data_IF_449600424500
#
_entry.id   IF_449600424500
#
_cell.length_a   1.000
_cell.length_b   1.000
_cell.length_c   1.000
_cell.angle_alpha   90.00
_cell.angle_beta   90.00
_cell.angle_gamma   90.00
#
_symmetry.space_group_name_H-M   'P 1'
#
loop_
_entity.id
_entity.type
_entity.pdbx_description
1 polymer ?
#
# COMPACT_ATOMS: atom_id res chain seq x y z
N UNK A 1 15.06 30.27 -17.24
CA UNK A 1 14.84 29.07 -16.80
C UNK A 1 16.13 29.31 -15.83
N UNK A 2 16.48 29.00 -14.63
CA UNK A 2 17.79 29.54 -13.75
C UNK A 2 18.34 27.92 -13.65
N UNK A 3 18.00 26.81 -14.07
CA UNK A 3 18.61 25.24 -14.07
C UNK A 3 18.68 25.29 -12.38
N UNK A 4 18.36 25.65 -11.44
CA UNK A 4 18.41 25.59 -10.17
C UNK A 4 19.24 24.38 -9.31
N UNK A 5 17.95 23.32 -9.51
CA UNK A 5 17.46 22.07 -9.27
C UNK A 5 19.00 21.17 -9.62
N UNK A 6 19.15 21.32 -11.24
CA UNK A 6 20.17 20.87 -11.88
C UNK A 6 22.07 21.14 -11.48
N UNK A 7 21.89 22.53 -10.92
CA UNK A 7 23.33 22.79 -10.41
C UNK A 7 23.50 21.91 -8.83
N UNK A 8 22.14 22.14 -8.47
CA UNK A 8 22.41 21.60 -7.02
C UNK A 8 22.64 20.08 -6.99
N UNK A 9 21.22 19.11 -7.65
CA UNK A 9 21.68 17.67 -8.15
C UNK A 9 21.55 17.43 -9.33
N UNK A 10 23.30 17.10 -9.83
CA UNK A 10 23.47 17.11 -11.53
C UNK A 10 22.37 16.10 -12.60
N UNK A 11 22.52 14.93 -11.49
CA UNK A 11 21.63 13.99 -12.05
C UNK A 11 20.25 14.12 -12.51
N UNK A 12 19.77 15.31 -12.39
CA UNK A 12 18.17 15.56 -12.73
C UNK A 12 18.19 15.79 -14.02
N UNK A 13 19.86 16.74 -14.46
CA UNK A 13 19.66 16.54 -15.83
C UNK A 13 18.74 15.33 -16.77
N UNK A 14 19.49 14.10 -16.48
CA UNK A 14 19.10 12.94 -17.01
C UNK A 14 17.93 13.14 -16.73
N UNK A 15 16.84 12.89 -15.95
CA UNK A 15 15.66 12.72 -15.33
C UNK A 15 14.42 13.53 -16.13
N UNK A 16 15.00 15.25 -16.55
CA UNK A 16 14.50 15.87 -17.26
C UNK A 16 13.88 15.26 -18.52
N UNK A 17 12.58 15.32 -18.73
CA UNK A 17 11.75 15.03 -19.82
C UNK A 17 11.54 13.76 -19.99
N UNK A 18 12.40 12.97 -19.11
CA UNK A 18 12.55 11.26 -19.50
C UNK A 18 11.09 10.74 -18.97
N UNK A 19 10.41 10.01 -20.18
CA UNK A 19 8.73 9.26 -20.37
C UNK A 19 9.20 7.71 -19.71
N UNK A 20 7.99 7.20 -19.34
CA UNK A 20 7.72 6.68 -18.01
C UNK A 20 7.06 5.66 -18.96
N UNK A 21 7.20 4.31 -19.61
CA UNK A 21 6.29 3.89 -20.48
C UNK A 21 6.36 2.46 -20.06
N UNK A 22 5.00 3.06 -18.78
CA UNK A 22 4.16 2.26 -18.46
C UNK A 22 2.56 3.13 -18.42
N UNK A 23 1.78 1.71 -18.00
CA UNK A 23 0.31 2.34 -18.16
C UNK A 23 -0.18 2.89 -17.32
N UNK A 24 0.46 3.21 -16.16
CA UNK A 24 0.25 4.21 -15.13
C UNK A 24 0.92 5.61 -14.39
N UNK A 25 2.11 5.18 -15.12
CA UNK A 25 2.50 7.28 -15.12
C UNK A 25 1.93 8.16 -16.27
N UNK A 26 1.63 9.05 -15.90
CA UNK A 26 1.21 10.21 -16.75
C UNK A 26 2.03 11.19 -16.99
N UNK A 27 3.08 10.80 -16.06
CA UNK A 27 4.08 12.37 -15.73
C UNK A 27 5.83 11.80 -16.45
N UNK A 28 6.31 12.93 -17.09
CA UNK A 28 7.85 12.66 -16.96
C UNK A 28 8.38 12.13 -15.42
N UNK A 29 9.78 11.73 -15.52
CA UNK A 29 10.04 11.70 -13.79
C UNK A 29 10.90 12.80 -13.04
N UNK A 30 10.57 13.95 -13.86
CA UNK A 30 11.15 15.39 -13.32
C UNK A 30 9.89 15.86 -12.64
N UNK A 31 8.69 15.51 -13.32
CA UNK A 31 7.75 16.14 -13.47
C UNK A 31 6.50 15.19 -12.21
N UNK A 32 6.63 14.24 -12.40
CA UNK A 32 6.40 13.38 -10.79
C UNK A 32 7.13 13.24 -9.48
N UNK A 33 8.60 13.71 -9.79
CA UNK A 33 9.53 14.04 -8.65
C UNK A 33 8.38 15.31 -7.98
N UNK A 34 8.45 16.19 -8.69
CA UNK A 34 8.42 17.25 -8.29
C UNK A 34 6.38 17.69 -7.68
N UNK A 35 5.78 16.81 -8.10
CA UNK A 35 4.12 16.38 -7.97
C UNK A 35 4.11 15.99 -6.83
N UNK A 36 5.62 15.25 -6.25
CA UNK A 36 5.34 14.05 -5.31
C UNK A 36 5.59 14.99 -4.12
N UNK A 37 6.59 16.01 -4.31
CA UNK A 37 7.03 16.51 -3.61
C UNK A 37 5.82 18.03 -2.61
N UNK A 38 5.32 18.47 -4.06
CA UNK A 38 3.94 19.03 -3.88
C UNK A 38 3.13 18.54 -2.94
N UNK A 39 2.76 17.04 -3.29
CA UNK A 39 1.54 16.66 -2.37
C UNK A 39 2.36 16.08 -1.01
N UNK A 40 3.16 15.77 -1.28
CA UNK A 40 3.87 15.66 0.61
C UNK A 40 3.40 16.72 1.33
N UNK A 41 3.48 18.03 0.64
CA UNK A 41 3.50 18.92 1.25
C UNK A 41 2.08 19.22 1.90
N UNK A 42 0.87 18.53 1.04
CA UNK A 42 -0.58 18.74 1.36
C UNK A 42 -0.88 18.38 2.49
N UNK A 43 0.04 17.08 2.31
CA UNK A 43 -0.63 16.22 3.82
C UNK A 43 -0.30 16.89 4.84
N UNK A 44 0.20 17.93 4.90
CA UNK A 44 -0.04 19.20 6.29
C UNK A 44 -1.66 19.11 6.98
N UNK A 45 -2.25 19.24 5.76
CA UNK A 45 -3.90 19.66 6.11
C UNK A 45 -4.46 18.28 5.98
N UNK A 46 -4.31 17.43 5.92
CA UNK A 46 -4.53 16.05 5.68
C UNK A 46 -4.87 15.48 7.29
N UNK A 47 -6.18 14.72 7.23
CA UNK A 47 -7.01 14.17 9.10
C UNK A 47 -5.83 12.70 8.70
N UNK A 48 -5.94 12.29 9.72
CA UNK A 48 -5.73 11.47 10.42
C UNK A 48 -4.58 10.59 10.24
N UNK A 49 -4.16 9.34 10.02
CA UNK A 49 -2.79 8.95 9.93
C UNK A 49 -1.44 9.62 9.31
N UNK A 50 -1.79 9.83 8.31
CA UNK A 50 -0.75 10.02 6.99
C UNK A 50 -0.29 11.84 7.71
N UNK A 51 -1.29 12.50 7.78
CA UNK A 51 -1.56 13.85 8.27
C UNK A 51 -0.70 14.18 9.13
N UNK A 52 -0.85 13.39 10.48
CA UNK A 52 -0.08 13.19 11.49
C UNK A 52 1.44 12.96 11.64
N UNK A 53 1.64 11.88 10.86
CA UNK A 53 3.17 11.24 10.62
C UNK A 53 3.84 12.09 9.46
N UNK A 54 2.75 13.56 8.75
CA UNK A 54 3.58 14.47 7.98
C UNK A 54 3.95 15.36 8.86
N UNK A 55 3.07 15.95 10.08
CA UNK A 55 3.25 16.68 10.57
C UNK A 55 4.37 16.58 11.39
N UNK A 56 4.30 15.57 12.53
CA UNK A 56 5.21 14.95 13.29
C UNK A 56 6.67 14.90 13.31
N UNK A 57 6.51 14.92 11.58
CA UNK A 57 8.24 14.41 11.35
C UNK A 57 9.27 15.76 11.68
N UNK A 58 10.00 15.96 11.88
CA UNK A 58 10.72 17.09 12.50
C UNK A 58 12.22 17.27 11.06
N UNK A 59 12.18 16.08 9.96
CA UNK A 59 13.34 16.27 8.95
C UNK A 59 12.49 16.44 7.87
N UNK A 60 11.05 17.39 7.58
CA UNK A 60 10.72 17.49 6.90
C UNK A 60 11.38 18.17 5.28
N UNK A 61 12.74 18.46 5.51
CA UNK A 61 14.11 18.97 4.10
C UNK A 61 14.12 17.34 3.64
N UNK A 62 14.45 16.56 4.51
CA UNK A 62 14.81 15.26 4.21
C UNK A 62 13.59 14.46 3.68
N UNK A 63 12.49 14.34 3.52
CA UNK A 63 11.28 13.72 2.90
C UNK A 63 10.86 14.30 1.05
N UNK A 64 10.83 15.66 1.31
CA UNK A 64 11.12 16.09 0.02
C UNK A 64 12.59 15.90 -0.84
N UNK A 65 13.70 15.92 -0.43
CA UNK A 65 14.94 15.54 -0.93
C UNK A 65 14.76 13.85 -1.44
N UNK A 66 14.69 13.50 -0.70
CA UNK A 66 13.93 12.17 -0.83
C UNK A 66 13.07 11.67 -1.82
N UNK A 67 11.97 12.31 -2.50
CA UNK A 67 11.03 12.47 -3.41
C UNK A 67 11.69 13.20 -4.23
N UNK A 68 12.39 14.63 -4.25
CA UNK A 68 13.03 14.29 -5.83
C UNK A 68 14.12 13.64 -6.06
N UNK A 69 14.73 12.82 -5.35
CA UNK A 69 15.67 11.77 -5.80
C UNK A 69 14.98 10.26 -6.30
N UNK A 70 14.19 9.84 -5.81
CA UNK A 70 13.74 8.57 -5.40
C UNK A 70 13.74 7.87 -7.03
N UNK A 71 13.46 8.79 -8.16
CA UNK A 71 13.28 7.75 -9.32
C UNK A 71 14.76 8.67 -10.26
N UNK A 72 15.68 9.35 -9.88
CA UNK A 72 16.66 9.75 -10.60
C UNK A 72 17.52 8.71 -11.07
N UNK A 73 17.27 7.52 -10.32
CA UNK A 73 17.80 6.38 -11.23
C UNK A 73 17.09 5.81 -12.64
N UNK A 74 15.90 6.43 -13.05
CA UNK A 74 15.42 5.56 -14.12
C UNK A 74 16.08 5.98 -15.45
N UNK A 75 15.39 5.36 -16.60
CA UNK A 75 16.37 5.37 -17.66
C UNK A 75 17.96 5.10 -18.11
N UNK A 76 17.79 4.32 -16.60
CA UNK A 76 19.57 3.47 -17.27
C UNK A 76 18.92 1.97 -16.66
N UNK A 77 20.43 1.42 -17.90
CA UNK A 77 20.18 0.20 -18.07
C UNK A 77 20.30 -1.13 -16.52
N UNK A 78 20.60 -0.37 -15.33
CA UNK A 78 20.62 -0.74 -14.37
C UNK A 78 19.57 -0.93 -13.62
N UNK A 79 19.33 -1.62 -12.44
CA UNK A 79 18.22 -1.57 -11.39
C UNK A 79 18.08 0.03 -11.40
N UNK A 80 16.96 1.06 -10.94
CA UNK A 80 16.72 2.09 -10.74
C UNK A 80 17.00 2.59 -9.35
N UNK A 81 16.76 1.49 -8.54
CA UNK A 81 17.20 2.05 -7.19
C UNK A 81 18.79 1.93 -7.02
N UNK A 82 19.31 0.75 -6.82
CA UNK A 82 20.80 1.02 -7.12
C UNK A 82 21.03 1.94 -7.97
N UNK A 83 20.93 2.55 -8.88
CA UNK A 83 21.53 3.74 -9.55
C UNK A 83 21.43 4.95 -8.80
N UNK A 84 20.02 5.40 -8.37
CA UNK A 84 19.41 6.26 -7.25
C UNK A 84 20.18 6.29 -6.50
N UNK A 85 20.64 5.14 -5.99
CA UNK A 85 21.49 4.77 -4.13
C UNK A 85 22.97 5.62 -4.54
N UNK A 86 23.28 5.13 -5.75
CA UNK A 86 24.75 5.48 -5.97
C UNK A 86 24.45 7.31 -6.31
N UNK A 87 23.79 7.91 -7.09
CA UNK A 87 23.31 9.16 -7.05
C UNK A 87 23.26 9.96 -5.67
N UNK A 88 22.56 9.36 -4.68
CA UNK A 88 22.44 9.83 -3.26
C UNK A 88 23.69 10.34 -3.05
N UNK A 89 24.78 9.02 -2.88
CA UNK A 89 25.70 8.99 -2.04
C UNK A 89 27.00 10.21 -2.32
N UNK A 90 26.97 10.00 -4.11
CA UNK A 90 27.69 11.30 -4.63
C UNK A 90 27.22 12.73 -4.48
N UNK A 91 25.81 13.21 -4.02
CA UNK A 91 25.06 14.44 -3.87
C UNK A 91 25.29 14.75 -2.39
N UNK A 92 24.98 13.46 -1.23
CA UNK A 92 25.14 14.16 0.06
C UNK A 92 26.58 15.04 0.28
N UNK A 93 27.23 14.21 -0.02
CA UNK A 93 28.63 14.73 0.44
C UNK A 93 28.98 16.59 -0.05
N UNK A 94 27.61 17.20 -0.62
CA UNK A 94 27.87 18.44 -1.08
C UNK A 94 26.46 19.16 -0.20
N UNK A 95 26.31 18.22 0.32
CA UNK A 95 24.87 19.34 1.86
C UNK A 95 24.97 18.83 3.17
N UNK A 96 24.86 19.62 3.83
CA UNK A 96 25.20 20.21 5.07
C UNK A 96 24.01 19.04 5.82
N UNK A 97 23.98 17.94 5.85
CA UNK A 97 23.41 16.88 6.48
C UNK A 97 23.92 16.16 7.54
N UNK A 98 23.50 16.16 8.69
CA UNK A 98 24.18 14.77 9.43
C UNK A 98 23.91 13.20 9.09
N UNK A 99 25.05 12.85 9.69
CA UNK A 99 25.39 11.08 9.53
C UNK A 99 23.98 10.54 9.15
N UNK A 100 23.02 10.74 10.39
CA UNK A 100 21.81 10.08 9.87
C UNK A 100 21.17 10.36 9.00
N UNK A 101 21.10 11.72 9.06
CA UNK A 101 20.03 12.20 7.79
C UNK A 101 20.33 11.84 6.27
N UNK A 102 22.39 11.74 6.35
CA UNK A 102 22.69 10.45 5.10
C UNK A 102 22.07 9.41 4.76
N UNK A 103 22.05 8.52 5.74
CA UNK A 103 21.79 7.19 5.90
C UNK A 103 20.31 7.13 5.42
N UNK A 104 19.62 7.95 6.36
CA UNK A 104 17.99 7.71 6.15
C UNK A 104 18.20 8.19 4.64
N UNK A 105 18.32 9.70 3.85
CA UNK A 105 17.97 9.63 2.80
C UNK A 105 18.76 8.43 1.45
N UNK A 106 20.05 7.92 1.88
CA UNK A 106 20.46 6.93 1.32
C UNK A 106 19.11 5.23 1.29
N UNK A 107 18.87 5.15 2.64
CA UNK A 107 17.65 3.83 2.79
C UNK A 107 16.31 4.37 1.55
N UNK A 108 16.22 5.77 2.16
CA UNK A 108 14.75 6.31 1.62
C UNK A 108 14.63 5.79 -0.09
N UNK A 109 15.89 6.66 -1.09
CA UNK A 109 15.68 6.08 -2.17
C UNK A 109 15.96 4.98 -2.80
N UNK A 110 17.05 4.27 -2.04
CA UNK A 110 17.19 2.56 -2.37
C UNK A 110 15.71 1.91 -2.07
N UNK A 111 15.32 2.18 -0.91
CA UNK A 111 13.92 1.04 -0.56
C UNK A 111 12.79 2.16 -0.83
N UNK A 112 12.84 3.07 -1.81
CA UNK A 112 11.25 3.62 -1.69
C UNK A 112 10.39 2.77 -2.14
N UNK A 113 10.25 1.88 -2.49
CA UNK A 113 9.38 0.59 -2.91
C UNK A 113 9.37 -0.34 -2.18
N UNK A 114 9.97 -0.48 -1.14
CA UNK A 114 9.90 -1.41 -0.03
C UNK A 114 8.23 -1.72 0.58
N UNK A 115 7.78 -0.29 1.11
CA UNK A 115 6.67 -0.33 1.64
C UNK A 115 5.41 -0.81 1.10
N UNK A 116 5.54 -0.35 -0.15
CA UNK A 116 3.98 -0.62 -0.76
C UNK A 116 4.81 -1.56 -1.16
N UNK A 117 5.29 -2.06 -2.10
CA UNK A 117 5.72 -3.52 -2.44
C UNK A 117 5.38 -4.69 -1.47
N UNK A 118 5.91 -4.64 0.05
CA UNK A 118 4.98 -5.77 1.25
C UNK A 118 3.98 -5.03 1.38
N UNK A 119 3.32 -4.24 1.21
CA UNK A 119 2.28 -3.90 1.45
C UNK A 119 1.09 -4.26 0.48
N UNK A 120 1.30 -4.21 -0.56
CA UNK A 120 0.69 -4.81 -1.68
C UNK A 120 0.72 -6.07 -2.30
N UNK A 121 1.98 -6.62 -1.69
CA UNK A 121 2.10 -8.10 -2.58
C UNK A 121 2.16 -9.41 -1.46
N UNK A 122 2.71 -9.01 0.06
CA UNK A 122 2.51 -9.97 0.95
C UNK A 122 1.43 -9.59 2.09
N UNK A 123 0.72 -10.45 2.90
CA UNK A 123 -0.15 -10.23 3.70
C UNK A 123 0.65 -9.25 5.00
N UNK A 124 -0.24 -7.98 4.47
CA UNK A 124 0.14 -7.07 4.92
C UNK A 124 -0.11 -6.88 7.19
N UNK A 125 -0.99 -8.02 7.26
CA UNK A 125 -1.66 -8.54 8.41
C UNK A 125 -1.11 -9.29 9.08
N UNK A 126 -0.05 -10.03 8.36
CA UNK A 126 0.96 -11.44 9.03
C UNK A 126 1.73 -10.95 10.48
N UNK A 127 2.06 -11.36 10.93
CA UNK A 127 3.16 -11.29 12.03
C UNK A 127 4.09 -10.83 11.35
N UNK A 128 4.98 -11.83 10.74
CA UNK A 128 6.09 -12.75 10.27
C UNK A 128 6.27 -11.37 9.21
N UNK A 129 5.33 -10.79 8.31
CA UNK A 129 6.24 -9.69 7.66
C UNK A 129 5.98 -8.39 8.33
N UNK A 130 4.98 -8.21 9.53
CA UNK A 130 5.37 -6.98 9.96
C UNK A 130 7.19 -7.16 10.30
N UNK A 131 7.42 -8.32 11.27
CA UNK A 131 8.74 -8.63 12.03
C UNK A 131 9.97 -8.10 10.69
N UNK A 132 9.74 -8.70 9.56
CA UNK A 132 10.58 -8.94 8.67
C UNK A 132 11.07 -7.73 8.06
N UNK A 133 9.54 -7.03 7.61
CA UNK A 133 9.77 -5.46 7.22
C UNK A 133 10.25 -4.28 8.69
N UNK A 134 10.13 -4.76 9.98
CA UNK A 134 10.45 -3.85 11.12
C UNK A 134 11.77 -4.00 10.97
N UNK A 135 12.21 -5.10 10.81
CA UNK A 135 13.51 -5.34 10.86
C UNK A 135 14.75 -4.92 9.83
N UNK A 136 13.69 -4.38 8.43
CA UNK A 136 14.52 -3.53 7.63
C UNK A 136 14.54 -2.18 7.59
N UNK A 137 13.33 -1.60 8.38
CA UNK A 137 13.06 -0.32 8.32
C UNK A 137 14.22 -0.01 9.82
N UNK A 138 14.00 -0.84 10.35
CA UNK A 138 15.42 -0.68 11.81
C UNK A 138 15.11 0.60 12.67
N UNK A 139 14.01 1.73 12.55
CA UNK A 139 14.01 2.78 13.59
C UNK A 139 12.02 3.26 13.26
N UNK A 140 11.29 3.74 14.38
CA UNK A 140 10.25 4.33 13.74
C UNK A 140 10.32 5.60 13.40
N UNK A 141 11.57 6.35 13.28
CA UNK A 141 11.68 7.39 12.69
C UNK A 141 11.76 7.52 11.28
N UNK A 142 12.75 6.38 10.70
CA UNK A 142 13.19 5.65 9.05
C UNK A 142 11.40 5.52 8.97
N UNK A 143 10.74 4.53 9.57
CA UNK A 143 9.67 3.75 8.95
C UNK A 143 8.22 5.67 8.85
N UNK A 144 8.40 6.43 9.68
CA UNK A 144 7.55 7.43 9.20
C UNK A 144 8.53 8.14 8.05
N UNK A 145 9.38 8.47 8.28
CA UNK A 145 10.17 8.83 6.58
C UNK A 145 10.12 8.02 5.56
N UNK A 146 9.92 7.07 5.45
CA UNK A 146 9.68 5.96 4.47
C UNK A 146 8.22 5.63 4.13
N UNK A 147 7.03 5.85 5.15
CA UNK A 147 5.78 5.82 4.87
C UNK A 147 5.12 6.80 4.24
N UNK A 148 5.79 8.76 4.73
CA UNK A 148 5.20 9.81 3.96
C UNK A 148 5.54 9.81 2.40
N UNK A 149 7.01 9.84 2.08
CA UNK A 149 7.22 9.19 0.75
C UNK A 149 6.15 8.47 0.01
N UNK A 150 6.30 7.67 0.24
CA UNK A 150 5.84 6.28 -0.13
C UNK A 150 3.83 6.27 -0.75
N UNK A 151 3.10 7.21 0.17
CA UNK A 151 2.23 7.56 -0.12
C UNK A 151 1.80 8.86 -0.93
N UNK A 152 3.12 9.47 -0.88
CA UNK A 152 3.42 11.05 -1.56
C UNK A 152 3.94 10.29 -3.28
N UNK A 153 4.60 9.18 -3.57
CA UNK A 153 5.05 9.10 -4.82
C UNK A 153 3.48 8.25 -5.31
N UNK A 154 2.96 7.70 -4.70
CA UNK A 154 1.87 6.57 -5.16
C UNK A 154 0.59 7.52 -5.47
N UNK A 155 0.27 8.89 -4.60
CA UNK A 155 -0.55 9.84 -5.44
C UNK A 155 0.26 11.16 -6.25
N UNK A 156 1.40 10.62 -6.72
CA UNK A 156 2.17 11.52 -7.94
C UNK A 156 1.74 10.41 -9.12
N UNK A 157 1.84 9.24 -8.89
CA UNK A 157 1.81 8.67 -10.23
C UNK A 157 0.26 9.30 -11.22
N UNK A 158 -0.79 9.12 -10.49
CA UNK A 158 -1.98 9.65 -11.16
C UNK A 158 -2.98 9.96 -10.48
N UNK A 159 -3.95 10.18 -10.76
CA UNK A 159 -5.39 10.29 -10.11
C UNK A 159 -5.96 8.76 -9.35
N UNK A 160 -6.72 8.52 -8.93
CA UNK A 160 -7.30 7.45 -7.87
C UNK A 160 -5.98 6.71 -7.51
N UNK A 161 -4.87 6.92 -8.30
CA UNK A 161 -3.29 5.61 -7.73
C UNK A 161 -3.37 5.57 -6.37
N UNK A 162 -3.54 6.03 -5.05
CA UNK A 162 -3.47 5.87 -3.81
C UNK A 162 -4.91 6.09 -3.85
N UNK A 163 -5.94 5.20 -3.98
CA UNK A 163 -7.18 5.21 -3.51
C UNK A 163 -7.31 5.31 -1.78
N UNK A 164 -9.00 5.39 -1.13
CA UNK A 164 -8.74 5.18 0.40
C UNK A 164 -8.52 4.03 0.37
N UNK A 165 -8.73 2.48 0.25
CA UNK A 165 -8.07 1.50 0.34
C UNK A 165 -6.73 1.43 0.69
N UNK A 166 -6.07 1.76 -0.28
CA UNK A 166 -4.53 1.96 -0.50
C UNK A 166 -3.46 2.62 1.06
N UNK A 167 -4.75 3.98 0.89
CA UNK A 167 -4.28 4.78 1.92
C UNK A 167 -4.32 3.94 3.45
N UNK A 168 -5.30 2.98 3.41
CA UNK A 168 -6.29 2.88 4.68
C UNK A 168 -5.40 1.55 5.39
N UNK A 169 -4.32 0.83 4.23
CA UNK A 169 -3.52 -0.12 4.11
C UNK A 169 -2.81 -0.18 4.37
N UNK A 170 -1.65 1.03 4.19
CA UNK A 170 -0.81 1.52 4.45
C UNK A 170 -0.53 2.36 5.44
N UNK A 171 -1.47 2.86 5.86
CA UNK A 171 -1.63 3.35 7.40
C UNK A 171 -1.44 2.18 8.13
N UNK A 172 -2.41 1.28 8.56
CA UNK A 172 -2.32 0.42 9.00
C UNK A 172 -1.43 -0.53 9.15
N UNK A 173 -0.54 -0.78 8.26
CA UNK A 173 0.67 -1.35 7.99
C UNK A 173 2.07 -0.77 8.71
N UNK A 174 1.63 0.69 8.36
CA UNK A 174 2.40 1.72 9.06
C UNK A 174 2.56 1.65 10.55
N UNK A 175 1.21 2.07 11.23
CA UNK A 175 0.95 1.27 13.13
C UNK A 175 1.01 0.56 12.98
N UNK A 176 1.42 -0.82 12.63
CA UNK A 176 1.15 -1.98 13.08
C UNK A 176 2.85 -2.28 13.31
N UNK A 177 3.52 -1.87 12.00
CA UNK A 177 5.31 -1.74 12.31
C UNK A 177 6.01 -1.02 13.18
N UNK A 178 5.14 0.70 13.43
CA UNK A 178 5.69 1.61 14.42
C UNK A 178 5.34 0.72 15.66
N UNK A 179 4.76 -0.22 16.21
CA UNK A 179 4.18 -0.80 17.42
C UNK A 179 5.02 -1.85 17.29
N UNK A 180 5.61 -2.86 16.45
CA UNK A 180 6.79 -3.72 16.48
C UNK A 180 7.66 -3.04 16.80
N UNK A 181 8.43 -1.70 16.98
CA UNK A 181 9.95 -0.77 16.40
C UNK A 181 9.37 -0.64 18.04
N UNK A 182 8.70 0.13 18.73
CA UNK A 182 8.77 0.80 19.98
C UNK A 182 8.23 -0.26 20.98
N UNK A 183 7.59 -1.08 20.70
CA UNK A 183 7.20 -2.49 22.21
C UNK A 183 5.91 -1.73 22.44
N UNK A 184 5.82 -0.55 22.49
CA UNK A 184 4.27 -0.09 22.51
C UNK A 184 3.14 -1.14 22.50
N UNK A 185 2.17 -1.03 23.47
CA UNK A 185 0.88 -1.75 23.14
C UNK A 185 0.11 -0.65 23.34
N UNK A 186 -0.01 0.07 22.17
CA UNK A 186 -1.03 1.16 22.00
C UNK A 186 -2.10 -0.09 21.44
N UNK A 187 -3.47 0.31 22.21
CA UNK A 187 -4.73 -0.54 22.09
C UNK A 187 -4.99 0.22 20.50
N UNK A 188 -4.44 -0.56 19.42
CA UNK A 188 -4.53 -0.24 18.23
C UNK A 188 -6.03 0.16 17.46
N UNK A 189 -6.69 0.80 17.48
CA UNK A 189 -7.74 1.71 17.30
C UNK A 189 -8.57 0.60 16.55
N UNK A 190 -8.11 -0.47 15.83
CA UNK A 190 -9.13 -1.81 14.81
C UNK A 190 -10.32 -1.68 14.70
N UNK A 191 -11.21 -1.36 16.27
CA UNK A 191 -12.53 -1.04 15.91
C UNK A 191 -12.97 0.23 15.31
N UNK A 192 -12.11 1.16 15.50
CA UNK A 192 -12.83 2.49 15.02
C UNK A 192 -12.50 2.82 13.60
N UNK A 193 -10.93 1.77 12.84
CA UNK A 193 -10.93 1.16 11.52
C UNK A 193 -11.84 0.35 10.79
N UNK A 194 -12.53 -0.49 11.97
CA UNK A 194 -13.09 -1.41 11.41
C UNK A 194 -14.74 -1.20 11.16
N UNK A 195 -15.10 0.00 11.81
CA UNK A 195 -16.43 0.71 11.94
C UNK A 195 -16.38 1.64 10.65
N UNK A 196 -15.25 2.38 10.82
CA UNK A 196 -15.46 3.30 9.50
C UNK A 196 -15.31 2.28 8.17
N UNK A 197 -14.94 1.24 8.36
CA UNK A 197 -14.56 0.38 6.64
C UNK A 197 -16.06 -0.70 6.75
N UNK A 198 -17.05 -1.00 7.82
CA UNK A 198 -18.04 -1.20 8.05
C UNK A 198 -18.91 -0.34 7.30
N UNK A 199 -19.27 0.92 7.62
CA UNK A 199 -19.49 2.18 7.71
C UNK A 199 -19.74 2.87 6.02
N UNK A 200 -18.58 2.36 5.65
CA UNK A 200 -18.14 2.62 3.95
C UNK A 200 -18.99 1.37 3.12
N UNK A 201 -19.08 0.25 3.79
CA UNK A 201 -19.60 -0.70 3.17
C UNK A 201 -21.39 -0.60 2.98
N UNK A 202 -21.69 -0.20 3.90
CA UNK A 202 -23.22 0.16 4.19
C UNK A 202 -23.49 1.10 3.78
N UNK A 203 -22.79 2.14 3.42
CA UNK A 203 -23.42 3.44 2.20
C UNK A 203 -22.89 3.05 0.96
N UNK A 204 -22.51 2.29 0.55
CA UNK A 204 -22.29 1.41 -0.76
C UNK A 204 -23.93 0.46 -1.07
N UNK A 205 -24.07 -0.09 -0.10
CA UNK A 205 -25.54 -1.35 0.38
C UNK A 205 -26.77 -0.30 0.11
N UNK A 206 -26.60 1.02 0.94
CA UNK A 206 -27.73 1.65 0.80
C UNK A 206 -28.04 2.65 -0.41
N UNK A 207 -27.02 2.80 -1.27
CA UNK A 207 -26.56 3.27 -3.13
C UNK A 207 -27.71 2.15 -3.94
N UNK A 208 -27.26 1.14 -3.63
CA UNK A 208 -27.45 -0.46 -4.40
C UNK A 208 -28.99 -0.30 -4.10
N UNK A 209 -29.52 0.48 -3.23
CA UNK A 209 -31.43 0.04 -2.78
C UNK A 209 -31.65 -1.32 -2.80
N UNK A 210 -30.68 -2.22 -1.75
CA UNK A 210 -30.78 -3.57 -1.56
C UNK A 210 -31.42 -3.87 0.27
N UNK A 211 -31.73 -4.78 0.48
CA UNK A 211 -32.48 -5.08 1.47
C UNK A 211 -31.97 -5.45 2.62
N UNK A 212 -32.54 -5.40 3.77
CA UNK A 212 -32.27 -5.57 5.21
C UNK A 212 -31.02 -6.57 6.11
N UNK A 213 -30.68 -7.29 5.01
CA UNK A 213 -29.76 -8.40 5.21
C UNK A 213 -28.42 -7.96 5.12
N UNK A 214 -28.07 -6.55 4.58
CA UNK A 214 -26.52 -6.64 4.78
C UNK A 214 -26.34 -5.89 5.84
N UNK A 215 -26.87 -5.49 6.88
CA UNK A 215 -26.35 -4.56 7.82
C UNK A 215 -25.85 -6.22 9.25
N UNK A 216 -26.62 -7.28 9.03
CA UNK A 216 -25.84 -8.68 9.86
C UNK A 216 -24.34 -8.85 8.79
N UNK A 217 -24.56 -9.12 7.35
CA UNK A 217 -23.63 -9.30 6.57
C UNK A 217 -22.45 -9.02 6.98
N UNK A 218 -22.22 -7.49 6.79
CA UNK A 218 -21.25 -6.41 7.10
C UNK A 218 -21.14 -6.64 8.77
N UNK A 219 -21.85 -6.79 9.50
CA UNK A 219 -21.40 -6.96 11.12
C UNK A 219 -20.93 -8.24 11.27
N UNK A 220 -20.91 -9.15 10.50
CA UNK A 220 -20.62 -10.66 10.97
C UNK A 220 -18.63 -10.60 10.11
N UNK A 221 -18.83 -9.37 9.24
CA UNK A 221 -17.45 -9.46 8.36
C UNK A 221 -16.22 -9.59 9.51
N UNK A 222 -15.05 -10.65 9.22
CA UNK A 222 -14.22 -10.72 10.34
C UNK A 222 -12.78 -9.17 10.15
N UNK A 223 -12.56 -9.02 10.82
CA UNK A 223 -11.66 -7.70 10.88
C UNK A 223 -10.09 -8.01 9.91
N UNK A 224 -9.33 -9.13 9.56
CA UNK A 224 -9.04 -9.91 8.36
C UNK A 224 -9.62 -9.54 7.24
N UNK A 225 -10.71 -10.02 7.25
CA UNK A 225 -11.60 -10.22 5.81
C UNK A 225 -11.44 -8.30 5.20
N UNK A 226 -12.30 -7.77 6.40
CA UNK A 226 -11.89 -6.07 5.82
C UNK A 226 -11.27 -5.68 5.52
N UNK A 227 -9.70 -6.21 6.17
CA UNK A 227 -8.35 -5.49 5.46
C UNK A 227 -7.70 -6.25 4.42
N UNK A 228 -8.08 -7.13 4.07
CA UNK A 228 -7.53 -7.96 2.79
C UNK A 228 -7.87 -7.13 1.53
N UNK A 229 -8.74 -6.22 1.41
CA UNK A 229 -9.38 -5.83 0.00
C UNK A 229 -10.37 -4.81 0.22
N UNK A 230 -10.53 -3.86 -1.28
CA UNK A 230 -10.92 -2.68 -0.81
C UNK A 230 -12.02 -2.53 -0.29
N UNK A 231 -13.55 -1.37 0.00
CA UNK A 231 -14.55 -1.80 0.48
C UNK A 231 -15.69 -1.95 -1.01
N UNK A 232 -15.67 -1.30 -2.13
CA UNK A 232 -16.22 -1.56 -3.33
C UNK A 232 -16.08 -3.37 -3.34
N UNK A 233 -15.04 -3.55 -3.69
CA UNK A 233 -14.77 -5.56 -3.85
C UNK A 233 -15.14 -5.94 -3.07
N UNK A 234 -15.35 -5.86 -1.51
CA UNK A 234 -15.71 -6.56 -0.58
C UNK A 234 -17.27 -6.64 -0.57
N UNK A 235 -17.31 -4.92 -0.75
CA UNK A 235 -19.22 -4.73 -1.11
C UNK A 235 -19.67 -5.96 -2.10
N UNK A 236 -19.21 -5.87 -3.52
CA UNK A 236 -19.29 -6.80 -4.50
C UNK A 236 -19.45 -8.28 -3.91
N UNK A 237 -18.34 -8.75 -3.21
CA UNK A 237 -18.10 -9.80 -2.50
C UNK A 237 -19.21 -10.46 -2.06
N UNK A 238 -19.74 -9.20 -0.68
CA UNK A 238 -20.64 -9.52 0.00
C UNK A 238 -21.85 -9.90 -1.00
N UNK A 239 -22.27 -9.34 -1.73
CA UNK A 239 -23.23 -8.80 -2.46
C UNK A 239 -23.99 -10.71 -3.58
N UNK A 240 -22.17 -10.89 -3.73
CA UNK A 240 -22.46 -12.55 -4.41
C UNK A 240 -22.36 -13.18 -3.38
N UNK A 241 -22.19 -13.43 -2.01
CA UNK A 241 -22.56 -14.30 -1.35
C UNK A 241 -24.00 -14.28 -0.75
N UNK A 242 -24.79 -13.13 -0.50
CA UNK A 242 -26.20 -13.14 -0.13
C UNK A 242 -26.75 -14.04 -0.99
N UNK A 243 -26.44 -13.83 -2.85
CA UNK A 243 -27.56 -14.73 -3.40
C UNK A 243 -27.23 -16.14 -2.88
N UNK A 244 -26.53 -16.61 -2.27
CA UNK A 244 -26.01 -17.90 -2.18
C UNK A 244 -27.58 -18.52 -1.24
N UNK A 245 -27.81 -19.92 -1.49
CA UNK A 245 -29.00 -20.70 -0.46
C UNK A 245 -28.09 -21.69 0.08
N UNK A 246 -28.63 -22.05 0.77
CA UNK A 246 -28.17 -23.06 1.90
C UNK A 246 -27.94 -24.48 1.08
N UNK A 247 -26.43 -25.29 0.89
CA UNK A 247 -26.09 -26.19 0.34
C UNK A 247 -25.38 -25.51 -1.31
N UNK A 248 -25.23 -23.96 -1.74
CA UNK A 248 -25.02 -23.53 -2.57
C UNK A 248 -23.44 -23.23 -2.59
N UNK A 249 -22.94 -23.20 -3.65
CA UNK A 249 -21.26 -22.28 -4.17
C UNK A 249 -21.33 -21.36 -5.25
N UNK A 250 -20.66 -20.88 -4.72
CA UNK A 250 -19.87 -19.72 -6.13
C UNK A 250 -19.20 -19.57 -6.20
N UNK A 251 -18.01 -19.03 -7.68
CA UNK A 251 -16.66 -18.92 -7.75
C UNK A 251 -17.13 -17.65 -8.81
N UNK A 252 -16.38 -16.46 -8.75
CA UNK A 252 -15.82 -15.77 -9.00
C UNK A 252 -14.54 -15.21 -9.21
N UNK A 253 -14.04 -14.27 -10.04
CA UNK A 253 -12.69 -14.08 -10.02
C UNK A 253 -12.55 -12.39 -10.59
N UNK A 254 -11.24 -11.73 -10.01
CA UNK A 254 -11.09 -10.65 -10.21
C UNK A 254 -9.53 -10.71 -11.13
N UNK A 255 -9.27 -9.76 -11.60
CA UNK A 255 -7.49 -9.36 -12.18
C UNK A 255 -7.12 -8.13 -10.73
N UNK A 256 -6.09 -8.36 -10.14
CA UNK A 256 -5.39 -7.73 -9.03
C UNK A 256 -3.92 -7.27 -9.56
N UNK A 257 -4.04 -6.06 -10.55
CA UNK A 257 -3.26 -5.63 -11.10
C UNK A 257 -1.59 -5.17 -9.91
N UNK A 258 -2.03 -4.72 -9.03
CA UNK A 258 -0.73 -4.77 -7.83
C UNK A 258 -0.06 -5.95 -7.69
N UNK A 259 -0.46 -6.99 -7.96
CA UNK A 259 -0.11 -8.63 -7.87
C UNK A 259 0.38 -9.12 -9.13
N UNK A 260 -0.14 -8.54 -10.29
CA UNK A 260 -0.15 -9.21 -11.62
C UNK A 260 -0.93 -10.99 -11.39
N UNK A 261 -1.82 -10.97 -10.77
CA UNK A 261 -2.26 -12.08 -10.11
C UNK A 261 -3.65 -11.87 -10.81
N UNK A 262 -4.80 -12.98 -10.88
CA UNK A 262 -5.90 -13.35 -10.50
C UNK A 262 -6.53 -14.16 -9.23
N UNK A 263 -7.07 -12.97 -8.60
CA UNK A 263 -8.05 -13.35 -7.86
C UNK A 263 -9.02 -14.15 -8.18
N UNK A 264 -9.32 -15.47 -7.25
CA UNK A 264 -10.68 -16.74 -7.80
C UNK A 264 -11.12 -16.62 -6.03
N UNK A 265 -12.48 -16.16 -5.60
CA UNK A 265 -12.59 -16.17 -4.73
C UNK A 265 -13.94 -17.66 -4.90
N UNK A 266 -14.38 -18.18 -3.45
CA UNK A 266 -14.95 -19.13 -3.70
C UNK A 266 -15.98 -18.61 -2.36
N UNK A 267 -17.26 -18.36 -2.62
CA UNK A 267 -18.30 -18.45 -1.67
C UNK A 267 -19.04 -20.04 -1.21
N UNK A 268 -19.45 -20.34 -0.15
CA UNK A 268 -20.11 -21.67 -0.11
C UNK A 268 -20.65 -21.64 1.42
N UNK A 269 -21.96 -22.38 1.32
CA UNK A 269 -22.25 -22.43 2.61
C UNK A 269 -21.21 -23.69 3.79
N UNK A 270 -21.06 -23.66 5.03
CA UNK A 270 -20.63 -24.61 5.92
C UNK A 270 -20.80 -26.19 5.82
N UNK A 271 -21.94 -26.63 5.30
CA UNK A 271 -22.21 -28.00 5.18
C UNK A 271 -21.14 -28.27 3.43
N UNK A 272 -21.04 -27.20 2.46
CA UNK A 272 -20.69 -27.56 1.26
C UNK A 272 -19.40 -27.44 1.15
N UNK A 273 -18.24 -26.90 2.80
CA UNK A 273 -17.05 -26.69 2.60
C UNK A 273 -16.20 -28.11 2.44
N UNK A 274 -16.40 -28.95 3.25
CA UNK A 274 -15.62 -30.19 3.31
C UNK A 274 -14.90 -30.44 2.07
N UNK A 275 -13.32 -30.37 2.38
CA UNK A 275 -12.19 -30.55 1.45
C UNK A 275 -12.16 -29.56 0.46
N UNK A 276 -12.89 -28.65 0.28
CA UNK A 276 -13.16 -27.68 -0.90
C UNK A 276 -11.72 -26.70 -0.94
N UNK A 277 -10.96 -26.42 -0.53
CA UNK A 277 -10.03 -25.80 0.14
C UNK A 277 -9.16 -26.64 -0.84
N UNK A 278 -8.58 -27.87 -0.60
CA UNK A 278 -8.01 -29.18 -1.17
C UNK A 278 -8.14 -29.49 -2.64
N UNK A 279 -9.46 -29.20 -3.21
CA UNK A 279 -9.84 -29.67 -4.48
C UNK A 279 -9.43 -28.65 -5.28
N UNK A 280 -9.50 -27.05 -4.57
CA UNK A 280 -9.47 -26.14 -5.60
C UNK A 280 -7.70 -25.51 -5.34
N UNK A 281 -7.01 -26.08 -4.55
CA UNK A 281 -5.59 -25.74 -4.81
C UNK A 281 -5.03 -27.40 -5.65
N UNK A 282 -5.63 -28.42 -5.42
CA UNK A 282 -5.17 -29.45 -6.62
C UNK A 282 -5.70 -28.96 -7.79
N UNK A 283 -6.35 -28.03 -8.26
CA UNK A 283 -7.07 -27.88 -10.01
C UNK A 283 -6.11 -26.52 -9.96
N UNK A 284 -5.74 -25.90 -9.66
CA UNK A 284 -5.26 -25.08 -9.65
C UNK A 284 -3.78 -25.27 -9.63
N UNK A 285 -3.31 -26.45 -8.94
CA UNK A 285 -2.15 -26.78 -9.10
C UNK A 285 -1.82 -27.55 -10.19
N UNK A 286 -2.37 -28.74 -10.85
CA UNK A 286 -2.56 -29.29 -12.20
C UNK A 286 -2.46 -27.89 -13.09
N UNK A 287 -3.00 -27.21 -13.34
CA UNK A 287 -2.95 -26.57 -14.07
C UNK A 287 -2.23 -25.60 -14.55
N UNK A 288 -1.13 -25.81 -13.75
CA UNK A 288 0.32 -25.54 -13.52
C UNK A 288 0.26 -23.51 -12.94
N UNK A 289 -0.43 -23.57 -12.55
CA UNK A 289 -0.95 -22.17 -12.05
C UNK A 289 -0.02 -21.99 -10.44
N UNK A 290 0.77 -20.76 -10.75
CA UNK A 290 1.45 -20.79 -9.32
C UNK A 290 0.24 -19.83 -8.47
N UNK A 291 0.27 -20.79 -6.89
CA UNK A 291 -0.62 -20.16 -5.89
C UNK A 291 0.35 -18.75 -5.42
N UNK A 292 -0.08 -17.92 -5.39
CA UNK A 292 0.78 -16.66 -4.58
C UNK A 292 0.33 -16.53 -3.08
N UNK A 293 -0.87 -16.76 -3.22
CA UNK A 293 -1.61 -16.49 -1.32
C UNK A 293 -3.01 -17.53 -1.43
N UNK A 294 -3.29 -17.64 -0.69
CA UNK A 294 -4.66 -18.62 -0.24
C UNK A 294 -5.28 -18.14 1.12
N UNK A 295 -6.24 -17.52 1.03
CA UNK A 295 -6.97 -17.02 2.51
C UNK A 295 -8.56 -17.94 2.47
N UNK A 296 -8.54 -18.23 4.16
CA UNK A 296 -9.86 -18.91 4.20
C UNK A 296 -11.19 -17.72 5.73
N UNK A 297 -11.73 -17.30 4.83
CA UNK A 297 -12.77 -16.30 6.23
C UNK A 297 -13.96 -17.43 6.36
N UNK A 298 -14.18 -16.79 7.32
CA UNK A 298 -15.55 -17.60 7.92
C UNK A 298 -16.44 -16.70 8.38
N UNK A 299 -17.59 -16.13 8.16
CA UNK A 299 -18.43 -15.19 8.34
C UNK A 299 -19.35 -15.95 9.30
N UNK A 300 -19.67 -14.91 10.72
CA UNK A 300 -20.26 -15.68 11.72
C UNK A 300 -21.44 -15.28 11.58
N UNK A 301 -22.42 -15.40 10.74
CA UNK A 301 -23.68 -15.41 10.75
C UNK A 301 -24.57 -16.29 11.61
N UNK A 302 -24.92 -16.08 12.35
CA UNK A 302 -25.82 -17.21 13.62
C UNK A 302 -27.08 -17.77 13.10
#
# INVERSE_FOLDING_TARGET
>A
ELRVLERIIPAITHARGLLQFNEYHKYTVDEHSLRAVEIATDFSLAKGTLGEAYRSFQHKRLLHLALLMHDLGKGYSEDHSEVGRRIVLETVEHFPLSDWEKETLEFLVHKHLLMSHTAFRKNANDPSTIVEFASQVGSPDVLQALYVPTCADLAAVGPDVLNDWKRDLLAEFYLRTRQQLTGEKEAFQSDEWARRKRDQILQLARRAADQPWWERLVEATPNDLLASQSSPDLFEDLRQLSKLKAGESALWSRYVPERNAVQYIVGADESSMGGMFHRLTGVLSNHRNQILAAEIHRLDDG
#
